data_IF_929075228380
#
_entry.id   IF_929075228380
#
_cell.length_a   1.000
_cell.length_b   1.000
_cell.length_c   1.000
_cell.angle_alpha   90.00
_cell.angle_beta   90.00
_cell.angle_gamma   90.00
#
_symmetry.space_group_name_H-M   'P 1'
#
loop_
_entity.id
_entity.type
_entity.pdbx_description
1 polymer ?
#
# COMPACT_ATOMS: atom_id res chain seq x y z
N UNK A 1 30.02 -3.55 27.87
CA UNK A 1 30.89 -4.52 27.74
C UNK A 1 30.11 -5.43 27.53
N UNK A 2 29.78 -6.04 25.89
CA UNK A 2 28.77 -7.02 25.46
C UNK A 2 29.24 -7.62 24.52
N UNK A 3 29.25 -9.34 24.46
CA UNK A 3 29.38 -10.45 23.37
C UNK A 3 30.89 -10.49 23.56
N UNK A 4 31.57 -11.52 24.07
CA UNK A 4 32.94 -11.86 23.63
C UNK A 4 31.99 -13.53 22.52
N UNK A 5 31.36 -13.19 21.86
CA UNK A 5 31.50 -13.61 20.33
C UNK A 5 32.97 -13.88 19.27
N UNK A 6 33.37 -14.91 19.71
CA UNK A 6 34.77 -15.46 19.42
C UNK A 6 34.77 -14.97 17.73
N UNK A 7 35.20 -14.02 17.77
CA UNK A 7 35.68 -13.83 16.43
C UNK A 7 36.05 -14.73 15.36
N UNK A 8 35.81 -15.01 14.01
CA UNK A 8 36.03 -16.35 13.42
C UNK A 8 37.40 -16.09 13.10
N UNK A 9 38.19 -15.19 13.19
CA UNK A 9 40.30 -15.43 13.33
C UNK A 9 40.45 -15.98 14.50
N UNK A 10 39.63 -15.60 15.80
CA UNK A 10 39.92 -16.04 16.99
C UNK A 10 39.40 -18.00 16.76
N UNK A 11 38.45 -18.17 16.63
CA UNK A 11 38.15 -19.39 15.74
C UNK A 11 39.12 -20.22 15.15
N UNK A 12 39.22 -19.59 14.08
CA UNK A 12 40.50 -20.43 13.37
C UNK A 12 41.90 -20.48 14.34
N UNK A 13 42.19 -19.67 14.96
CA UNK A 13 43.14 -19.70 16.04
C UNK A 13 44.27 -18.73 15.45
N UNK A 14 43.87 -17.46 14.67
CA UNK A 14 44.66 -16.58 14.10
C UNK A 14 44.00 -15.05 14.46
N UNK A 15 45.13 -14.33 13.77
CA UNK A 15 44.08 -12.75 13.62
C UNK A 15 44.26 -12.29 12.68
N UNK A 16 43.24 -11.02 12.52
CA UNK A 16 42.86 -10.14 11.19
C UNK A 16 43.59 -9.92 10.17
N UNK A 17 45.20 -10.02 10.54
CA UNK A 17 46.35 -9.83 9.76
C UNK A 17 46.65 -10.82 8.80
N UNK A 18 46.16 -12.24 8.96
CA UNK A 18 46.38 -13.15 8.60
C UNK A 18 46.07 -12.99 6.61
N UNK A 19 47.22 -13.35 5.56
CA UNK A 19 47.43 -13.28 4.66
C UNK A 19 46.24 -14.54 3.95
N UNK A 20 45.55 -14.25 2.32
CA UNK A 20 44.37 -14.97 2.82
C UNK A 20 44.86 -16.66 2.04
N UNK A 21 46.23 -16.71 1.72
CA UNK A 21 47.16 -17.99 1.72
C UNK A 21 46.88 -19.01 2.64
N UNK A 22 46.95 -17.98 4.13
CA UNK A 22 47.11 -19.04 5.15
C UNK A 22 45.67 -19.48 5.81
N UNK A 23 44.92 -18.76 5.17
CA UNK A 23 43.44 -19.04 6.20
C UNK A 23 42.86 -20.56 5.99
N UNK A 24 43.38 -20.73 4.68
CA UNK A 24 43.26 -22.58 4.51
C UNK A 24 43.92 -23.38 5.50
N UNK A 25 45.49 -22.86 5.59
CA UNK A 25 46.22 -23.69 6.39
C UNK A 25 45.54 -23.87 7.68
N UNK A 26 45.36 -22.47 8.46
CA UNK A 26 44.27 -22.35 9.50
C UNK A 26 43.37 -23.45 9.60
N UNK A 27 42.33 -23.53 9.21
CA UNK A 27 40.88 -24.14 8.57
C UNK A 27 41.50 -25.77 8.86
N UNK A 28 43.11 -26.32 8.23
CA UNK A 28 43.20 -27.46 8.40
C UNK A 28 43.48 -27.82 10.15
N UNK A 29 44.48 -26.81 10.42
CA UNK A 29 45.03 -27.14 11.56
C UNK A 29 44.01 -26.80 12.95
N UNK A 30 42.77 -26.37 12.57
CA UNK A 30 41.43 -26.03 13.50
C UNK A 30 40.65 -27.64 13.62
N UNK A 31 40.74 -28.33 11.98
CA UNK A 31 39.79 -29.32 11.64
C UNK A 31 41.05 -30.43 12.91
N UNK A 32 41.78 -30.36 12.69
CA UNK A 32 42.25 -31.45 13.32
C UNK A 32 42.55 -31.53 14.66
N UNK A 33 42.30 -30.65 15.49
CA UNK A 33 42.04 -30.47 16.52
C UNK A 33 40.52 -30.59 17.23
N UNK A 34 39.67 -30.22 15.93
CA UNK A 34 38.60 -30.24 16.55
C UNK A 34 37.63 -31.43 15.32
N UNK A 35 37.90 -32.48 15.29
CA UNK A 35 37.37 -33.13 14.20
C UNK A 35 35.77 -33.27 14.37
N UNK A 36 35.21 -33.55 13.15
CA UNK A 36 33.52 -33.43 13.04
C UNK A 36 33.33 -35.03 13.76
N UNK A 37 33.83 -35.78 14.01
CA UNK A 37 33.16 -37.22 14.49
C UNK A 37 33.04 -37.06 16.34
N UNK A 38 34.26 -36.13 16.94
CA UNK A 38 34.74 -35.93 18.49
C UNK A 38 34.33 -34.57 19.23
N UNK A 39 34.00 -33.56 17.97
CA UNK A 39 33.45 -31.97 18.13
C UNK A 39 32.67 -31.63 16.92
N UNK A 40 31.38 -32.08 17.04
CA UNK A 40 30.74 -31.70 16.02
C UNK A 40 30.16 -30.34 15.57
N UNK A 41 29.99 -29.63 16.81
CA UNK A 41 29.57 -27.67 17.87
C UNK A 41 30.66 -27.17 17.02
N UNK A 42 31.80 -27.63 17.01
CA UNK A 42 33.34 -26.76 17.00
C UNK A 42 33.71 -26.53 15.66
N UNK A 43 33.75 -27.99 15.05
CA UNK A 43 33.52 -28.62 13.85
C UNK A 43 32.82 -27.23 13.05
N UNK A 44 31.89 -26.93 12.94
CA UNK A 44 30.67 -26.37 12.39
C UNK A 44 30.98 -25.05 12.58
N UNK A 45 31.09 -24.20 13.72
CA UNK A 45 31.97 -22.94 14.10
C UNK A 45 32.79 -22.36 12.71
N UNK A 46 34.02 -23.47 12.89
CA UNK A 46 35.64 -22.93 12.57
C UNK A 46 35.12 -23.64 10.88
N UNK A 47 34.07 -24.28 9.80
CA UNK A 47 33.30 -24.09 9.00
C UNK A 47 33.16 -22.98 8.52
N UNK A 48 32.01 -22.39 9.22
CA UNK A 48 31.61 -21.22 8.90
C UNK A 48 32.41 -19.66 8.72
N UNK A 49 33.72 -20.20 9.91
CA UNK A 49 34.71 -18.88 10.11
C UNK A 49 35.68 -18.93 8.82
N UNK A 50 35.35 -20.54 8.32
CA UNK A 50 36.29 -20.45 7.27
C UNK A 50 35.94 -20.18 5.76
N UNK A 51 34.90 -20.43 5.91
CA UNK A 51 33.94 -20.08 4.34
C UNK A 51 33.18 -18.69 4.37
N UNK A 52 33.13 -18.02 5.70
CA UNK A 52 33.35 -16.44 5.70
C UNK A 52 34.99 -15.96 5.02
N UNK A 53 36.05 -16.32 5.70
CA UNK A 53 37.21 -15.97 5.95
C UNK A 53 38.12 -15.70 4.47
N UNK A 54 37.84 -17.21 4.00
CA UNK A 54 37.70 -17.98 2.34
C UNK A 54 37.84 -16.84 1.22
N UNK A 55 36.64 -16.53 1.50
CA UNK A 55 36.32 -16.00 0.53
C UNK A 55 36.80 -14.02 0.58
N UNK A 56 37.19 -13.37 0.03
CA UNK A 56 37.92 -11.97 0.01
C UNK A 56 37.15 -11.40 0.24
N UNK A 57 35.66 -11.12 -0.37
CA UNK A 57 34.59 -10.10 -0.29
C UNK A 57 34.33 -10.47 1.04
N UNK A 58 33.69 -11.80 1.30
CA UNK A 58 32.72 -12.05 2.70
C UNK A 58 33.81 -11.27 3.30
N UNK A 59 35.33 -11.90 3.73
CA UNK A 59 36.32 -11.58 4.54
C UNK A 59 35.95 -9.94 4.77
N UNK A 60 36.10 -9.23 3.44
CA UNK A 60 36.28 -7.72 4.13
C UNK A 60 35.34 -7.14 4.21
N UNK A 61 33.61 -7.94 4.40
CA UNK A 61 32.37 -7.32 4.77
C UNK A 61 32.14 -7.94 6.10
N UNK A 62 32.92 -9.17 6.57
CA UNK A 62 32.53 -9.18 7.73
C UNK A 62 33.86 -8.25 9.11
N UNK A 63 35.13 -8.01 8.22
CA UNK A 63 36.06 -6.42 8.59
C UNK A 63 35.64 -5.39 9.13
N UNK A 64 34.88 -5.07 8.08
CA UNK A 64 34.28 -4.11 8.11
C UNK A 64 32.85 -3.65 9.07
N UNK A 65 31.94 -4.94 9.13
CA UNK A 65 30.88 -5.07 9.98
C UNK A 65 31.60 -5.50 11.84
N UNK A 66 32.33 -5.88 11.74
CA UNK A 66 33.39 -5.98 13.38
C UNK A 66 33.70 -4.58 13.36
N UNK A 67 34.40 -4.15 12.89
CA UNK A 67 35.25 -2.73 12.90
C UNK A 67 34.10 -1.67 12.87
N UNK A 68 33.08 -1.62 12.52
CA UNK A 68 32.36 -0.43 12.28
C UNK A 68 30.83 -0.62 12.31
N UNK A 69 30.34 -1.59 12.29
CA UNK A 69 28.67 -2.14 12.62
C UNK A 69 27.74 -1.30 13.12
N UNK A 70 28.36 -1.42 14.81
CA UNK A 70 27.34 -0.38 15.62
C UNK A 70 27.82 1.26 15.52
N UNK A 71 28.63 1.56 14.44
CA UNK A 71 28.83 2.99 14.35
C UNK A 71 28.26 3.08 12.87
N UNK A 72 28.29 2.60 11.91
CA UNK A 72 27.46 2.49 11.04
C UNK A 72 26.15 2.87 11.62
N UNK A 73 25.30 1.60 11.93
CA UNK A 73 24.19 1.55 12.59
C UNK A 73 23.60 2.94 12.82
N UNK A 74 24.50 3.55 13.76
CA UNK A 74 23.91 5.06 14.53
C UNK A 74 23.83 5.74 13.49
N UNK A 75 24.83 5.77 12.49
CA UNK A 75 24.93 6.81 11.44
C UNK A 75 24.05 6.84 10.50
N UNK A 76 23.03 5.74 10.46
CA UNK A 76 22.52 5.24 9.63
C UNK A 76 21.01 6.07 10.18
N UNK A 77 20.95 5.33 11.72
CA UNK A 77 19.84 5.85 11.95
C UNK A 77 19.34 7.76 12.64
N UNK A 78 20.71 8.29 12.33
CA UNK A 78 21.20 9.18 12.29
C UNK A 78 20.51 10.23 10.97
N UNK A 79 20.95 9.87 9.99
CA UNK A 79 20.52 10.30 8.54
C UNK A 79 19.04 10.06 8.49
N UNK A 80 18.42 9.05 8.96
CA UNK A 80 17.11 8.33 8.91
C UNK A 80 16.20 9.74 9.47
N UNK A 81 16.77 10.03 11.02
CA UNK A 81 16.24 10.96 11.78
C UNK A 81 16.19 12.57 11.05
N UNK A 82 17.34 13.25 10.13
CA UNK A 82 17.50 13.84 9.44
C UNK A 82 16.44 14.09 8.21
N UNK A 83 16.30 12.63 7.23
CA UNK A 83 15.44 12.51 6.39
C UNK A 83 13.91 12.79 6.72
N UNK A 84 13.44 12.24 7.97
CA UNK A 84 12.39 12.69 8.42
C UNK A 84 11.93 14.00 8.93
N UNK A 85 12.99 14.64 8.95
CA UNK A 85 13.58 16.00 9.33
C UNK A 85 13.20 16.74 7.96
N UNK A 86 12.74 16.42 7.15
CA UNK A 86 13.34 16.76 5.69
C UNK A 86 14.76 17.44 5.06
N UNK A 87 15.50 17.25 6.29
CA UNK A 87 16.93 17.99 6.11
C UNK A 87 17.91 16.79 5.37
N UNK A 88 17.65 17.06 3.96
CA UNK A 88 18.25 15.93 2.82
C UNK A 88 19.72 16.45 2.74
N UNK A 89 20.25 17.58 2.81
CA UNK A 89 21.54 17.88 2.91
C UNK A 89 22.71 17.31 3.69
N UNK A 90 22.21 17.12 5.37
CA UNK A 90 22.73 16.66 5.95
C UNK A 90 22.89 15.26 6.08
N UNK A 91 21.32 14.38 5.91
CA UNK A 91 21.06 12.64 6.11
C UNK A 91 22.35 12.47 5.01
N UNK A 92 22.44 13.21 3.72
CA UNK A 92 23.28 12.64 2.48
C UNK A 92 24.83 12.87 2.80
N UNK A 93 25.18 13.94 3.46
CA UNK A 93 26.06 14.07 4.30
C UNK A 93 26.90 12.67 5.06
N UNK A 94 25.66 12.30 6.02
CA UNK A 94 25.92 10.95 6.58
C UNK A 94 26.07 9.51 5.96
N UNK A 95 25.61 9.63 4.68
CA UNK A 95 25.30 8.64 3.93
C UNK A 95 26.46 8.09 2.96
N UNK A 96 26.85 9.35 2.61
CA UNK A 96 28.82 9.83 2.16
C UNK A 96 29.15 8.94 2.97
N UNK A 97 29.59 9.39 4.28
CA UNK A 97 30.59 9.08 5.32
C UNK A 97 29.91 7.44 5.48
N UNK A 98 28.82 7.16 5.75
CA UNK A 98 28.69 5.49 5.51
C UNK A 98 29.50 4.84 4.60
N UNK A 99 29.25 5.15 3.39
CA UNK A 99 29.89 4.83 2.28
C UNK A 99 31.51 4.84 2.22
N UNK A 100 31.53 5.90 2.72
CA UNK A 100 33.24 6.17 2.55
C UNK A 100 34.16 4.59 3.84
N UNK A 101 33.16 4.04 4.55
CA UNK A 101 33.49 2.99 5.86
C UNK A 101 33.02 1.76 4.89
N UNK A 102 32.01 1.44 4.28
CA UNK A 102 31.14 0.37 3.99
C UNK A 102 31.24 0.68 1.90
N UNK A 103 31.36 0.88 1.10
CA UNK A 103 31.12 1.12 -0.17
C UNK A 103 29.72 0.20 -0.40
N UNK A 104 29.82 -0.68 -0.27
CA UNK A 104 28.74 -1.48 -0.84
C UNK A 104 27.22 -1.53 0.86
N UNK A 105 27.29 -0.73 1.42
CA UNK A 105 26.13 -0.68 2.41
C UNK A 105 24.84 -0.14 1.09
N UNK A 106 24.45 -1.22 1.02
CA UNK A 106 22.66 -0.66 0.51
C UNK A 106 21.85 0.71 1.16
N UNK A 107 21.80 0.03 2.00
CA UNK A 107 21.12 1.14 3.31
C UNK A 107 21.50 2.61 2.85
N UNK A 108 22.92 2.89 2.81
CA UNK A 108 23.65 3.55 2.39
C UNK A 108 23.16 4.26 1.28
N UNK A 109 23.49 3.76 0.35
CA UNK A 109 23.38 3.90 -1.23
C UNK A 109 21.98 4.40 -1.74
N UNK A 110 20.91 3.83 -1.42
CA UNK A 110 19.57 3.89 -1.32
C UNK A 110 18.80 4.77 -0.32
N UNK A 111 19.85 5.51 0.62
CA UNK A 111 19.54 6.72 1.17
C UNK A 111 19.87 8.11 0.36
N UNK A 112 21.21 7.53 -0.02
CA UNK A 112 22.11 8.82 -0.87
C UNK A 112 21.09 8.66 -2.23
N UNK A 113 20.59 7.94 -2.92
CA UNK A 113 20.02 8.14 -4.13
C UNK A 113 18.64 8.77 -3.83
N UNK A 114 17.85 8.39 -2.46
CA UNK A 114 16.69 9.26 -2.28
C UNK A 114 17.19 10.97 -2.27
N UNK A 115 18.17 10.81 -0.76
CA UNK A 115 18.24 12.71 -0.66
C UNK A 115 18.90 13.45 -1.87
N UNK A 116 19.20 12.39 -3.34
CA UNK A 116 20.00 13.07 -4.12
C UNK A 116 18.46 13.50 -5.07
N UNK A 117 17.88 12.66 -5.12
CA UNK A 117 15.88 13.16 -5.86
C UNK A 117 15.69 14.33 -5.13
N UNK A 118 15.55 14.27 -3.69
CA UNK A 118 15.09 15.25 -2.65
C UNK A 118 15.56 16.35 -2.96
N UNK A 119 17.05 16.78 -3.38
CA UNK A 119 17.94 17.67 -3.51
C UNK A 119 17.57 18.29 -5.26
N UNK A 120 16.84 18.02 -6.06
CA UNK A 120 16.47 18.04 -7.13
C UNK A 120 17.95 17.75 -7.88
N UNK A 121 18.87 16.43 -7.61
CA UNK A 121 19.87 16.20 -8.08
C UNK A 121 19.87 15.30 -9.19
N UNK A 122 18.78 15.16 -10.18
CA UNK A 122 18.42 13.50 -10.62
C UNK A 122 19.72 12.94 -11.40
N UNK A 123 20.55 13.47 -12.34
CA UNK A 123 21.95 13.40 -12.37
C UNK A 123 22.76 12.87 -11.50
N UNK A 124 22.90 12.82 -10.72
CA UNK A 124 23.38 12.37 -9.30
C UNK A 124 22.61 10.87 -9.39
N UNK A 125 21.59 11.37 -8.87
CA UNK A 125 20.50 9.62 -8.35
C UNK A 125 21.03 8.63 -9.45
N UNK A 126 20.64 8.81 -10.79
CA UNK A 126 20.90 8.38 -12.14
C UNK A 126 22.47 7.35 -11.97
N UNK A 127 23.54 8.48 -11.89
CA UNK A 127 24.36 7.72 -11.59
C UNK A 127 24.66 6.76 -10.48
N UNK A 128 24.17 6.85 -9.68
CA UNK A 128 24.72 5.92 -8.40
C UNK A 128 23.76 4.89 -8.32
N UNK A 129 22.66 4.54 -9.17
CA UNK A 129 21.99 3.70 -9.52
C UNK A 129 22.33 2.75 -10.44
N UNK A 130 23.16 3.28 -11.48
CA UNK A 130 24.02 2.51 -12.53
C UNK A 130 25.40 1.91 -12.14
N UNK A 131 25.50 2.78 -10.69
CA UNK A 131 26.84 2.37 -10.19
C UNK A 131 26.69 1.58 -9.39
N UNK A 132 25.47 1.08 -8.82
CA UNK A 132 25.04 0.17 -7.60
C UNK A 132 24.77 -1.24 -8.58
N UNK A 133 23.73 -0.73 -10.11
CA UNK A 133 23.97 -1.84 -10.76
C UNK A 133 25.22 -2.64 -11.65
N UNK A 134 26.25 -2.13 -11.74
CA UNK A 134 27.12 -2.52 -11.84
C UNK A 134 27.86 -3.40 -11.18
N UNK A 135 27.69 -3.35 -9.29
CA UNK A 135 28.54 -3.73 -8.30
C UNK A 135 28.04 -4.83 -8.37
N UNK A 136 29.33 -5.74 -7.62
CA UNK A 136 29.04 -7.15 -7.17
C UNK A 136 28.24 -7.76 -6.80
N UNK A 137 27.65 -6.68 -5.80
CA UNK A 137 26.34 -7.35 -4.78
C UNK A 137 25.83 -8.07 -5.58
N UNK A 138 25.24 -8.21 -6.82
CA UNK A 138 24.21 -9.05 -6.80
C UNK A 138 25.00 -10.22 -7.53
N UNK A 139 25.70 -10.71 -7.41
CA UNK A 139 26.63 -12.08 -7.69
C UNK A 139 26.31 -12.86 -6.44
N UNK A 140 25.90 -12.58 -5.23
CA UNK A 140 26.36 -13.16 -4.44
C UNK A 140 25.41 -13.46 -3.20
N UNK A 141 24.21 -12.24 -3.22
CA UNK A 141 23.24 -12.21 -2.70
C UNK A 141 21.86 -12.77 -3.24
N UNK A 142 20.89 -13.81 -3.53
CA UNK A 142 19.91 -14.36 -3.65
C UNK A 142 18.97 -13.77 -3.49
N UNK A 143 18.32 -12.45 -2.90
CA UNK A 143 17.60 -11.52 -2.44
C UNK A 143 17.73 -10.53 -2.95
N UNK A 144 18.50 -9.68 -4.28
CA UNK A 144 17.93 -8.74 -4.73
C UNK A 144 18.60 -8.97 -6.22
N UNK A 145 17.68 -8.60 -7.00
CA UNK A 145 18.13 -8.58 -8.46
C UNK A 145 17.79 -7.06 -9.16
N UNK A 146 18.05 -7.28 -10.33
CA UNK A 146 18.03 -6.07 -10.82
C UNK A 146 16.95 -5.29 -10.86
N UNK A 147 15.88 -5.96 -11.44
CA UNK A 147 14.68 -5.56 -11.96
C UNK A 147 14.58 -4.82 -10.02
N UNK A 148 14.17 -5.40 -9.02
CA UNK A 148 13.89 -4.81 -7.89
C UNK A 148 14.90 -3.57 -7.64
N UNK A 149 16.29 -3.68 -7.84
CA UNK A 149 16.85 -2.29 -7.54
C UNK A 149 16.23 -1.28 -8.19
N UNK A 150 15.84 -1.48 -9.53
CA UNK A 150 15.08 -0.47 -10.63
C UNK A 150 13.56 -0.03 -10.34
N UNK A 151 13.03 -0.80 -9.67
CA UNK A 151 11.58 -1.01 -9.29
C UNK A 151 11.49 0.07 -7.90
N UNK A 152 12.81 -0.16 -6.93
CA UNK A 152 12.73 0.53 -6.38
C UNK A 152 13.50 2.33 -6.61
N UNK A 153 14.19 2.22 -7.31
CA UNK A 153 14.40 3.43 -7.73
C UNK A 153 13.31 4.40 -8.46
N UNK A 154 12.31 3.38 -9.02
CA UNK A 154 11.41 4.14 -9.80
C UNK A 154 10.23 4.78 -8.69
N UNK A 155 10.08 3.55 -7.48
CA UNK A 155 9.18 3.86 -6.57
C UNK A 155 9.73 5.61 -5.54
N UNK A 156 11.26 5.69 -5.84
CA UNK A 156 12.06 6.84 -5.03
C UNK A 156 11.32 7.78 -5.64
N UNK A 157 11.30 7.75 -7.34
CA UNK A 157 11.24 8.83 -8.65
C UNK A 157 9.51 9.06 -8.25
N UNK A 158 8.70 8.31 -7.79
CA UNK A 158 7.26 8.39 -7.40
C UNK A 158 7.04 9.13 -6.09
N UNK A 159 7.60 8.63 -4.85
CA UNK A 159 7.64 9.42 -3.46
C UNK A 159 8.25 11.27 -3.66
N UNK A 160 9.36 11.32 -4.64
CA UNK A 160 9.22 12.76 -5.11
C UNK A 160 8.60 13.38 -5.91
N UNK A 161 7.27 12.90 -6.21
CA UNK A 161 6.71 13.62 -7.34
C UNK A 161 7.08 13.54 -8.60
N UNK A 162 8.34 13.33 -9.13
CA UNK A 162 8.59 12.74 -10.44
C UNK A 162 7.73 11.86 -11.47
N UNK A 163 6.82 11.79 -11.48
CA UNK A 163 5.59 11.30 -11.74
C UNK A 163 6.07 10.70 -14.20
N UNK A 164 6.41 11.87 -14.25
CA UNK A 164 6.85 11.74 -15.46
C UNK A 164 8.09 10.81 -16.04
N UNK A 165 9.24 10.92 -15.62
CA UNK A 165 10.08 10.84 -15.23
C UNK A 165 10.33 9.26 -14.28
N UNK A 166 9.44 8.96 -13.59
CA UNK A 166 8.94 7.65 -13.19
C UNK A 166 8.49 6.74 -14.02
N UNK A 167 7.39 7.35 -14.60
CA UNK A 167 6.59 6.14 -15.89
C UNK A 167 7.64 5.81 -16.67
N UNK A 168 8.32 7.14 -17.37
CA UNK A 168 8.99 6.65 -18.59
C UNK A 168 10.55 5.78 -17.78
N UNK A 169 10.81 5.81 -16.95
CA UNK A 169 12.05 4.96 -16.35
C UNK A 169 11.54 3.90 -15.90
N UNK A 170 10.61 3.33 -15.50
CA UNK A 170 9.84 2.21 -15.29
C UNK A 170 9.27 1.62 -16.72
N UNK A 171 8.78 1.81 -17.47
CA UNK A 171 8.67 1.59 -18.97
C UNK A 171 9.72 1.24 -19.49
N UNK A 172 10.81 1.59 -19.80
CA UNK A 172 12.09 1.37 -20.15
C UNK A 172 12.90 -0.09 -18.81
N UNK A 173 12.53 0.35 -17.93
CA UNK A 173 12.89 -1.24 -16.95
C UNK A 173 11.95 -2.26 -17.53
N UNK A 174 10.86 -2.45 -17.45
CA UNK A 174 10.07 -3.82 -18.04
C UNK A 174 10.76 -3.75 -19.81
N UNK A 175 11.30 -2.83 -20.13
CA UNK A 175 12.40 -3.45 -21.84
C UNK A 175 13.08 -3.95 -21.37
N UNK A 176 13.83 -3.57 -20.38
CA UNK A 176 15.46 -3.87 -20.09
C UNK A 176 15.80 -5.48 -19.10
N UNK A 177 14.63 -5.79 -18.50
CA UNK A 177 14.60 -6.79 -17.56
C UNK A 177 13.57 -7.71 -17.80
N UNK A 178 13.64 -9.13 -18.57
CA UNK A 178 13.33 -10.24 -19.03
C UNK A 178 12.27 -11.27 -17.89
N UNK A 179 13.14 -11.39 -16.71
CA UNK A 179 12.63 -12.02 -15.79
C UNK A 179 12.32 -10.74 -14.56
N UNK A 180 11.57 -11.71 -13.53
CA UNK A 180 11.25 -11.03 -12.16
C UNK A 180 11.03 -9.57 -12.42
N UNK A 181 10.16 -9.32 -12.88
CA UNK A 181 9.78 -7.74 -13.33
C UNK A 181 8.34 -7.45 -12.76
N UNK A 182 7.75 -8.77 -11.75
CA UNK A 182 6.83 -7.92 -10.84
C UNK A 182 7.11 -6.62 -9.90
N UNK A 183 8.00 -6.71 -9.44
CA UNK A 183 7.77 -5.45 -8.08
C UNK A 183 8.12 -4.23 -9.83
N UNK A 184 8.78 -4.30 -10.54
CA UNK A 184 8.92 -2.97 -11.88
C UNK A 184 7.25 -2.72 -11.86
N UNK A 185 7.09 -3.98 -12.29
CA UNK A 185 5.26 -3.80 -12.99
C UNK A 185 4.31 -2.77 -11.91
N UNK A 186 4.29 -3.26 -10.40
CA UNK A 186 3.78 -2.84 -9.17
C UNK A 186 3.84 -1.77 -9.38
N UNK A 187 5.41 -0.98 -9.19
CA UNK A 187 5.35 0.51 -8.94
C UNK A 187 5.16 1.40 -10.47
N UNK A 188 5.31 0.30 -11.66
CA UNK A 188 4.61 1.13 -13.09
C UNK A 188 2.82 1.41 -12.92
N UNK A 189 2.27 0.39 -11.86
CA UNK A 189 0.70 0.83 -12.33
C UNK A 189 0.53 1.95 -11.41
N UNK A 190 1.21 1.73 -10.24
CA UNK A 190 1.05 3.00 -9.35
C UNK A 190 1.17 4.20 -9.91
N UNK A 191 2.58 4.35 -10.32
CA UNK A 191 3.00 5.80 -11.36
C UNK A 191 1.74 6.12 -12.63
N UNK A 192 1.23 5.18 -13.49
CA UNK A 192 0.04 5.82 -14.34
C UNK A 192 -1.00 6.05 -13.52
N UNK A 193 -1.52 5.41 -12.29
CA UNK A 193 -2.66 5.88 -11.25
C UNK A 193 -2.66 7.39 -11.22
N UNK A 194 -0.74 7.45 -11.07
CA UNK A 194 -1.10 9.48 -10.07
C UNK A 194 -0.78 10.15 -11.09
N UNK A 195 -0.65 9.61 -12.10
CA UNK A 195 -0.64 10.59 -13.52
C UNK A 195 -2.24 10.75 -14.24
N UNK A 196 -2.94 9.98 -13.33
CA UNK A 196 -4.45 9.83 -13.79
C UNK A 196 -4.56 9.16 -15.47
N UNK A 197 -3.43 8.06 -15.79
CA UNK A 197 -3.43 7.17 -16.80
C UNK A 197 -4.14 5.81 -16.58
N UNK A 198 -5.15 5.99 -16.35
CA UNK A 198 -6.51 4.78 -15.83
C UNK A 198 -6.24 3.90 -16.49
N UNK A 199 -6.37 4.02 -17.92
CA UNK A 199 -6.28 3.22 -19.35
C UNK A 199 -4.80 2.11 -19.54
N UNK A 200 -3.69 2.67 -18.83
CA UNK A 200 -2.45 1.82 -18.88
C UNK A 200 -2.11 1.62 -17.87
N UNK A 201 -2.71 2.00 -16.86
CA UNK A 201 -2.79 1.32 -15.15
C UNK A 201 -3.60 0.17 -14.91
N UNK A 202 -4.61 -0.37 -16.06
CA UNK A 202 -5.79 -0.91 -15.86
C UNK A 202 -5.05 -1.78 -16.79
N UNK A 203 -4.95 -1.76 -18.23
CA UNK A 203 -4.07 -2.41 -19.17
C UNK A 203 -3.03 -3.35 -18.57
N UNK A 204 -1.57 -2.73 -17.63
CA UNK A 204 -0.68 -2.79 -17.23
C UNK A 204 -0.95 -4.31 -16.03
N UNK A 205 -1.53 -3.61 -15.31
CA UNK A 205 -2.14 -4.78 -14.40
C UNK A 205 -2.95 -5.97 -14.61
N UNK A 206 -3.82 -6.03 -15.83
CA UNK A 206 -3.87 -6.88 -16.38
C UNK A 206 -3.34 -8.50 -17.00
N UNK A 207 -2.28 -7.87 -17.53
CA UNK A 207 -0.68 -8.12 -18.05
C UNK A 207 -0.05 -9.04 -17.35
N UNK A 208 -0.31 -8.62 -16.26
CA UNK A 208 0.91 -9.39 -15.29
C UNK A 208 0.23 -10.28 -14.47
N UNK A 209 -1.11 -10.12 -14.87
CA UNK A 209 -1.47 -11.57 -13.86
C UNK A 209 -1.17 -13.17 -14.56
N UNK A 210 -1.18 -13.88 -13.24
CA UNK A 210 -0.58 -15.59 -14.07
C UNK A 210 -1.40 -16.08 -14.88
N UNK A 211 -1.12 -17.03 -15.84
CA UNK A 211 -1.58 -17.62 -16.92
C UNK A 211 -2.47 -18.72 -15.91
N UNK A 212 -4.11 -19.07 -16.84
CA UNK A 212 -4.70 -19.68 -15.67
C UNK A 212 -3.79 -20.84 -15.36
N UNK A 213 -3.15 -21.74 -15.65
CA UNK A 213 -2.29 -22.74 -15.36
C UNK A 213 -1.66 -23.07 -14.64
N UNK A 214 -0.80 -21.57 -14.38
CA UNK A 214 0.27 -20.95 -13.22
C UNK A 214 -0.26 -20.43 -12.32
N UNK A 215 -1.60 -20.57 -11.77
CA UNK A 215 -2.05 -19.54 -10.88
C UNK A 215 -1.98 -20.49 -9.44
N UNK A 216 -1.44 -19.71 -8.41
CA UNK A 216 -1.34 -20.48 -7.06
C UNK A 216 -2.32 -19.07 -5.89
N UNK A 217 -2.60 -19.74 -4.87
CA UNK A 217 -2.78 -18.33 -3.98
C UNK A 217 -1.75 -17.47 -3.80
N UNK A 218 -1.04 -17.20 -4.15
CA UNK A 218 0.20 -15.87 -3.91
C UNK A 218 -0.10 -15.16 -5.31
N UNK A 219 -0.84 -15.66 -6.05
CA UNK A 219 -1.48 -14.44 -7.24
C UNK A 219 -2.73 -13.71 -6.53
N UNK A 220 -3.34 -13.93 -5.32
CA UNK A 220 -4.34 -13.11 -5.01
C UNK A 220 -4.45 -11.60 -5.10
N UNK A 221 -2.88 -11.44 -4.28
CA UNK A 221 -2.86 -10.04 -4.22
C UNK A 221 -2.78 -9.29 -6.00
N UNK A 222 -2.35 -9.55 -6.81
CA UNK A 222 -2.64 -8.84 -8.11
C UNK A 222 -4.10 -9.01 -8.45
N UNK A 223 -5.04 -9.49 -8.57
CA UNK A 223 -6.36 -9.55 -8.75
C UNK A 223 -6.97 -8.37 -7.54
N UNK A 224 -6.13 -8.71 -6.50
CA UNK A 224 -7.04 -7.32 -5.19
C UNK A 224 -6.49 -5.76 -6.10
N UNK A 225 -5.31 -6.15 -6.22
CA UNK A 225 -4.43 -4.77 -6.88
C UNK A 225 -5.23 -4.43 -8.32
N UNK A 226 -5.22 -5.82 -8.90
CA UNK A 226 -6.44 -5.10 -10.26
C UNK A 226 -7.66 -4.50 -10.16
N UNK A 227 -8.45 -5.08 -8.84
CA UNK A 227 -10.11 -4.92 -8.70
C UNK A 227 -9.74 -2.87 -7.94
N UNK A 228 -8.57 -2.90 -7.31
CA UNK A 228 -8.13 -1.72 -6.60
C UNK A 228 -8.12 -0.64 -7.71
N UNK A 229 -7.03 -0.73 -8.48
CA UNK A 229 -7.06 0.06 -9.35
C UNK A 229 -8.15 0.40 -10.27
N UNK A 230 -9.48 -0.49 -10.21
CA UNK A 230 -10.56 -0.69 -11.48
C UNK A 230 -11.78 0.41 -10.52
N UNK A 231 -11.34 0.35 -8.91
CA UNK A 231 -11.98 0.84 -8.15
C UNK A 231 -11.95 2.28 -7.70
N UNK A 232 -10.55 2.63 -7.92
CA UNK A 232 -9.90 3.98 -7.86
C UNK A 232 -9.92 5.08 -8.95
N UNK A 233 -10.72 4.00 -9.78
CA UNK A 233 -10.00 4.89 -11.02
C UNK A 233 -11.27 5.69 -11.79
N UNK A 234 -11.71 5.85 -12.52
CA UNK A 234 -13.15 5.99 -13.59
C UNK A 234 -13.48 4.73 -13.99
N UNK A 235 -12.63 3.94 -13.98
CA UNK A 235 -13.14 2.75 -14.81
C UNK A 235 -13.94 1.28 -14.32
N UNK A 236 -15.00 2.11 -13.83
CA UNK A 236 -15.81 1.16 -13.23
C UNK A 236 -16.56 0.27 -14.90
N UNK A 237 -16.54 0.77 -15.41
CA UNK A 237 -17.30 0.44 -17.07
C UNK A 237 -16.50 -1.09 -17.40
N UNK A 238 -15.16 -1.31 -16.98
CA UNK A 238 -14.32 -2.24 -16.49
C UNK A 238 -14.45 -3.56 -15.80
N UNK A 239 -15.18 -3.37 -14.46
CA UNK A 239 -15.14 -3.62 -13.37
C UNK A 239 -16.07 -5.70 -13.88
N UNK A 240 -16.80 -4.82 -14.68
CA UNK A 240 -17.37 -6.69 -15.29
C UNK A 240 -16.66 -7.65 -15.53
N UNK A 241 -15.41 -6.95 -16.54
CA UNK A 241 -15.03 -7.89 -17.11
C UNK A 241 -13.72 -8.89 -15.96
N UNK A 242 -12.90 -7.52 -15.65
CA UNK A 242 -12.02 -8.03 -14.27
C UNK A 242 -12.53 -9.05 -12.72
N UNK A 243 -13.91 -8.77 -12.42
CA UNK A 243 -14.60 -9.70 -11.75
C UNK A 243 -14.95 -10.76 -12.47
N UNK A 244 -15.62 -10.88 -13.74
CA UNK A 244 -15.63 -12.37 -14.31
C UNK A 244 -14.03 -13.53 -14.38
N UNK A 245 -12.81 -12.38 -14.56
CA UNK A 245 -11.30 -13.45 -14.59
C UNK A 245 -11.34 -13.86 -13.07
N UNK A 246 -11.54 -12.79 -12.04
CA UNK A 246 -11.08 -12.93 -10.74
C UNK A 246 -12.07 -14.01 -9.61
N UNK A 247 -13.37 -14.31 -10.50
CA UNK A 247 -14.24 -15.12 -9.92
C UNK A 247 -14.08 -16.80 -10.49
N UNK A 248 -13.30 -16.46 -11.77
CA UNK A 248 -12.66 -17.38 -12.26
C UNK A 248 -11.12 -18.08 -11.70
N UNK A 249 -11.16 -17.57 -11.67
CA UNK A 249 -9.23 -17.17 -10.32
C UNK A 249 -9.85 -18.30 -8.63
N UNK A 250 -10.43 -17.24 -8.38
CA UNK A 250 -11.03 -18.04 -6.52
C UNK A 250 -11.84 -19.35 -6.60
N UNK A 251 -12.43 -19.88 -7.70
CA UNK A 251 -13.31 -21.22 -8.03
C UNK A 251 -12.12 -22.20 -8.31
N UNK A 252 -11.12 -22.04 -8.99
CA UNK A 252 -10.02 -22.68 -9.28
C UNK A 252 -8.76 -23.25 -8.11
N UNK A 253 -8.56 -22.68 -6.77
CA UNK A 253 -7.58 -22.47 -5.64
C UNK A 253 -8.46 -24.13 -4.96
N UNK A 254 -7.50 -24.91 -5.41
CA UNK A 254 -7.46 -26.46 -5.31
C UNK A 254 -7.94 -27.11 -4.15
N UNK A 255 -7.60 -26.75 -2.79
CA UNK A 255 -7.72 -26.93 -1.55
C UNK A 255 -8.60 -26.01 -0.39
N UNK A 256 -8.47 -26.69 0.66
CA UNK A 256 -9.85 -26.04 1.66
C UNK A 256 -8.78 -24.39 2.05
N UNK A 257 -7.12 -24.91 2.35
CA UNK A 257 -6.43 -23.85 3.41
C UNK A 257 -6.33 -22.23 2.05
N UNK A 258 -6.14 -23.34 0.48
CA UNK A 258 -5.96 -21.54 0.11
C UNK A 258 -7.37 -20.90 0.08
N UNK A 259 -8.67 -21.73 0.24
CA UNK A 259 -9.72 -21.10 0.52
C UNK A 259 -10.17 -19.90 1.33
N UNK A 260 -9.58 -20.93 2.70
CA UNK A 260 -9.66 -20.01 3.96
C UNK A 260 -8.68 -18.80 4.09
N UNK A 261 -7.37 -19.11 3.52
CA UNK A 261 -6.39 -17.97 2.99
C UNK A 261 -7.57 -16.77 2.32
N UNK A 262 -7.58 -17.16 1.02
CA UNK A 262 -8.48 -16.10 0.51
C UNK A 262 -9.58 -15.72 1.07
N UNK A 263 -10.54 -16.39 1.54
CA UNK A 263 -11.31 -15.43 2.39
C UNK A 263 -11.14 -14.89 3.56
N UNK A 264 -10.26 -14.89 4.35
CA UNK A 264 -9.58 -14.11 5.29
C UNK A 264 -8.53 -12.69 4.61
N UNK A 265 -8.17 -12.78 3.32
CA UNK A 265 -7.54 -11.84 2.72
C UNK A 265 -8.90 -10.95 2.40
N UNK A 266 -10.03 -11.59 1.44
CA UNK A 266 -10.95 -10.50 0.71
C UNK A 266 -11.94 -10.05 1.91
N UNK A 267 -11.97 -10.59 3.30
CA UNK A 267 -12.96 -10.01 4.72
C UNK A 267 -11.88 -8.82 4.65
N UNK A 268 -10.37 -8.89 5.54
CA UNK A 268 -10.06 -7.81 5.37
C UNK A 268 -10.08 -6.45 4.56
N UNK A 269 -9.75 -6.93 3.44
CA UNK A 269 -10.02 -5.58 2.34
C UNK A 269 -11.92 -5.08 2.31
N UNK A 270 -12.74 -6.15 2.73
CA UNK A 270 -13.93 -5.90 3.06
C UNK A 270 -14.31 -4.91 3.99
N UNK A 271 -13.40 -4.91 5.55
CA UNK A 271 -13.43 -4.62 6.55
C UNK A 271 -12.69 -2.75 6.57
N UNK A 272 -11.95 -2.78 5.61
CA UNK A 272 -10.77 -1.79 5.57
C UNK A 272 -11.63 -0.51 4.90
N UNK A 273 -12.23 -1.58 4.00
CA UNK A 273 -13.22 -0.53 3.39
C UNK A 273 -14.58 -0.05 3.48
N UNK A 274 -14.79 -0.94 4.13
CA UNK A 274 -16.45 -0.82 5.28
C UNK A 274 -16.33 0.33 5.93
N UNK A 275 -15.08 -0.15 6.89
CA UNK A 275 -14.53 1.50 7.99
C UNK A 275 -14.42 2.72 7.48
N UNK A 276 -13.59 3.10 6.03
CA UNK A 276 -13.96 3.94 5.51
C UNK A 276 -15.22 4.16 4.65
N UNK A 277 -16.12 3.68 4.85
CA UNK A 277 -18.03 4.39 4.37
C UNK A 277 -18.36 3.80 2.92
N UNK A 278 -16.53 3.46 1.98
CA UNK A 278 -16.83 2.88 0.84
C UNK A 278 -17.34 1.51 0.99
N UNK A 279 -18.86 1.51 0.89
CA UNK A 279 -19.87 0.50 1.18
C UNK A 279 -19.57 -0.25 -0.40
N UNK A 280 -19.57 0.13 -1.37
CA UNK A 280 -19.52 0.09 -2.73
C UNK A 280 -18.44 -0.77 -3.26
N UNK A 281 -17.16 -0.53 -2.50
CA UNK A 281 -16.41 -1.25 -2.70
C UNK A 281 -16.27 -2.33 -1.75
N UNK A 282 -16.83 -2.49 -0.85
CA UNK A 282 -17.04 -3.57 0.75
C UNK A 282 -17.61 -4.23 -0.15
N UNK A 283 -18.64 -4.07 -0.72
CA UNK A 283 -19.60 -5.23 -1.56
C UNK A 283 -18.81 -6.02 -2.45
N UNK A 284 -17.80 -5.18 -3.64
CA UNK A 284 -17.33 -6.06 -4.39
C UNK A 284 -16.39 -6.98 -3.37
N UNK A 285 -16.11 -7.01 -2.51
CA UNK A 285 -14.85 -8.13 -2.09
C UNK A 285 -15.53 -8.92 -1.26
N UNK A 286 -16.38 -8.41 -0.20
CA UNK A 286 -17.67 -9.45 0.00
C UNK A 286 -18.17 -10.49 -0.72
N UNK A 287 -18.76 -9.79 -1.57
CA UNK A 287 -19.31 -10.75 -2.67
C UNK A 287 -18.24 -11.38 -3.64
N UNK A 288 -17.14 -11.39 -3.02
CA UNK A 288 -15.83 -12.63 -3.47
C UNK A 288 -15.53 -13.30 -2.66
N UNK A 289 -15.79 -12.76 -1.34
CA UNK A 289 -14.91 -13.73 0.10
C UNK A 289 -16.61 -15.09 0.00
N UNK A 290 -17.61 -13.97 -0.21
CA UNK A 290 -18.57 -15.29 -0.54
C UNK A 290 -18.68 -16.78 -1.71
N UNK A 291 -17.32 -16.51 -2.51
CA UNK A 291 -17.22 -17.73 -3.10
C UNK A 291 -16.10 -18.44 -2.55
N UNK A 292 -15.15 -17.97 -1.80
CA UNK A 292 -14.29 -18.78 -1.24
C UNK A 292 -14.41 -19.43 0.40
N UNK A 293 -15.84 -18.89 0.84
CA UNK A 293 -16.41 -19.10 2.52
C UNK A 293 -16.14 -20.22 2.84
N UNK A 294 -15.47 -20.51 3.92
CA UNK A 294 -15.56 -21.95 4.50
C UNK A 294 -16.77 -22.69 5.58
N UNK A 295 -17.33 -23.36 5.19
CA UNK A 295 -18.15 -24.39 5.86
C UNK A 295 -18.79 -23.70 6.85
N UNK A 296 -18.06 -23.25 7.95
CA UNK A 296 -18.42 -22.92 9.42
C UNK A 296 -18.57 -21.63 9.29
N UNK A 297 -18.63 -20.54 8.18
CA UNK A 297 -18.97 -19.28 8.15
C UNK A 297 -19.92 -18.97 7.20
N UNK A 298 -21.10 -17.78 8.00
CA UNK A 298 -22.22 -17.81 7.21
C UNK A 298 -22.27 -16.03 7.14
N UNK A 299 -22.54 -15.20 6.71
CA UNK A 299 -21.90 -13.89 6.09
C UNK A 299 -23.14 -13.42 5.27
N UNK A 300 -24.05 -14.16 5.41
CA UNK A 300 -25.99 -13.66 4.84
C UNK A 300 -26.07 -12.44 5.45
N UNK A 301 -25.81 -12.02 6.93
CA UNK A 301 -26.28 -10.75 7.21
C UNK A 301 -25.76 -9.41 6.50
N UNK A 302 -24.12 -9.85 6.76
CA UNK A 302 -23.40 -8.63 6.30
C UNK A 302 -23.26 -8.65 5.03
N UNK A 303 -23.67 -10.21 3.87
CA UNK A 303 -24.04 -9.62 2.89
C UNK A 303 -25.26 -8.96 1.84
N UNK A 304 -26.43 -8.74 3.42
CA UNK A 304 -27.62 -8.47 2.61
C UNK A 304 -27.30 -6.86 3.47
N UNK A 305 -26.45 -6.37 4.12
CA UNK A 305 -26.45 -5.03 4.95
C UNK A 305 -25.12 -4.20 4.14
N UNK A 306 -24.23 -4.71 3.47
CA UNK A 306 -22.94 -4.05 2.88
C UNK A 306 -23.79 -3.68 1.46
N UNK A 307 -24.85 -4.69 1.06
CA UNK A 307 -25.57 -4.41 -0.55
C UNK A 307 -26.88 -3.11 0.27
N UNK A 308 -27.34 -2.76 1.00
CA UNK A 308 -28.28 -2.02 1.71
C UNK A 308 -27.37 -0.09 1.56
N UNK A 309 -26.02 -0.69 2.29
CA UNK A 309 -25.38 0.62 2.62
C UNK A 309 -24.92 1.21 1.58
N UNK A 310 -24.22 0.38 0.08
CA UNK A 310 -23.71 0.32 -1.08
C UNK A 310 -24.58 1.41 -2.12
N UNK A 311 -25.96 1.06 -1.86
CA UNK A 311 -27.34 1.54 -2.28
C UNK A 311 -27.00 2.68 -2.13
N UNK A 312 -27.14 3.07 -0.57
CA UNK A 312 -27.07 4.23 0.53
C UNK A 312 -25.89 5.42 -0.17
N UNK A 313 -24.86 4.69 -0.44
CA UNK A 313 -23.54 5.29 -0.59
C UNK A 313 -23.86 6.00 -2.05
N UNK A 314 -24.00 5.15 -3.05
CA UNK A 314 -24.65 5.52 -4.31
C UNK A 314 -25.29 6.70 -4.12
N UNK A 315 -26.78 6.58 -3.63
CA UNK A 315 -27.77 7.19 -3.90
C UNK A 315 -27.17 8.97 -2.94
N UNK A 316 -26.08 9.15 -2.00
CA UNK A 316 -25.54 9.86 -1.58
C UNK A 316 -24.23 10.53 -2.88
N UNK A 317 -23.81 10.04 -3.22
CA UNK A 317 -22.53 10.60 -4.38
C UNK A 317 -23.66 11.34 -5.17
N UNK A 318 -24.92 11.02 -5.40
CA UNK A 318 -25.87 11.32 -6.57
C UNK A 318 -26.44 12.90 -5.59
N UNK A 319 -26.46 12.75 -4.61
CA UNK A 319 -27.49 13.80 -3.96
C UNK A 319 -26.42 14.94 -3.69
N UNK A 320 -25.03 14.82 -3.49
CA UNK A 320 -23.85 15.34 -3.77
C UNK A 320 -23.82 16.57 -4.76
N UNK A 321 -24.14 16.11 -6.12
CA UNK A 321 -24.68 16.71 -7.24
C UNK A 321 -25.81 17.03 -8.04
N UNK A 322 -27.11 17.06 -7.17
CA UNK A 322 -28.37 17.45 -7.36
C UNK A 322 -28.93 18.81 -6.56
N UNK A 323 -27.88 19.67 -7.96
CA UNK A 323 -28.71 21.05 -7.40
C UNK A 323 -30.26 21.90 -7.24
N UNK A 324 -31.35 20.54 -7.48
CA UNK A 324 -32.61 20.88 -7.61
C UNK A 324 -32.78 20.22 -6.22
N UNK A 325 -32.28 19.90 -5.14
CA UNK A 325 -32.59 19.05 -3.55
C UNK A 325 -32.32 20.79 -2.96
N UNK A 326 -33.44 20.80 -2.09
CA UNK A 326 -33.89 21.98 -0.95
C UNK A 326 -32.00 21.95 -0.06
N UNK A 327 -31.45 23.08 0.15
CA UNK A 327 -30.13 23.29 0.74
C UNK A 327 -29.75 22.44 1.81
N UNK A 328 -30.67 22.63 2.95
CA UNK A 328 -31.18 22.15 4.46
C UNK A 328 -31.05 20.30 4.14
N UNK A 329 -31.95 19.89 3.30
CA UNK A 329 -32.15 18.03 3.11
C UNK A 329 -30.41 17.84 3.12
N UNK A 330 -29.59 18.29 2.10
CA UNK A 330 -28.46 17.98 1.72
C UNK A 330 -27.20 18.07 3.21
N UNK A 331 -27.49 19.45 3.57
CA UNK A 331 -26.74 20.10 4.93
C UNK A 331 -27.18 18.76 5.83
N UNK A 332 -28.17 18.46 6.29
CA UNK A 332 -28.76 17.28 7.53
C UNK A 332 -28.48 15.94 7.13
N UNK A 333 -28.34 15.13 5.34
CA UNK A 333 -27.87 14.42 4.94
C UNK A 333 -26.51 14.02 5.23
N UNK A 334 -25.59 15.05 4.90
CA UNK A 334 -23.94 15.03 5.08
C UNK A 334 -23.71 14.49 7.18
N UNK A 335 -24.55 15.45 8.16
CA UNK A 335 -24.41 15.43 9.32
C UNK A 335 -24.89 13.48 10.02
N UNK A 336 -26.02 13.08 8.80
CA UNK A 336 -26.47 12.24 9.76
C UNK A 336 -25.77 10.87 8.95
N UNK A 337 -24.90 11.24 8.08
CA UNK A 337 -24.19 10.41 7.04
C UNK A 337 -22.57 10.02 7.59
N UNK A 338 -22.28 11.01 8.28
CA UNK A 338 -20.93 11.12 8.88
C UNK A 338 -21.47 11.88 10.85
N UNK A 339 -20.84 11.06 11.19
CA UNK A 339 -20.69 10.93 12.69
C UNK A 339 -19.70 12.06 13.36
N UNK A 340 -18.77 11.68 12.95
CA UNK A 340 -17.52 12.55 12.59
C UNK A 340 -17.38 14.02 11.87
N UNK A 341 -17.44 14.80 13.03
CA UNK A 341 -17.30 16.53 13.15
C UNK A 341 -16.22 16.80 12.16
N UNK A 342 -14.67 16.23 12.12
CA UNK A 342 -14.04 16.08 11.13
C UNK A 342 -13.72 15.56 9.77
N UNK A 343 -14.49 14.62 9.82
CA UNK A 343 -14.64 14.95 8.08
C UNK A 343 -14.72 15.60 7.68
N UNK A 344 -14.09 15.38 6.03
CA UNK A 344 -14.09 16.75 5.35
C UNK A 344 -15.12 17.42 4.64
N UNK A 345 -16.23 16.05 4.15
CA UNK A 345 -16.94 16.63 3.98
C UNK A 345 -18.03 17.00 5.00
N UNK A 346 -18.20 16.96 6.23
CA UNK A 346 -18.72 17.99 7.22
C UNK A 346 -17.77 19.05 7.34
N UNK A 347 -16.82 19.23 7.39
CA UNK A 347 -15.84 20.62 7.26
C UNK A 347 -16.61 21.14 6.48
N UNK A 348 -16.48 20.87 5.10
CA UNK A 348 -16.79 21.53 3.95
C UNK A 348 -18.26 22.24 4.07
N UNK A 349 -19.57 21.39 4.59
CA UNK A 349 -20.42 22.06 4.47
C UNK A 349 -20.88 22.65 5.96
N UNK A 350 -20.38 22.45 6.92
CA UNK A 350 -19.92 23.44 7.58
C UNK A 350 -19.71 24.95 7.21
N UNK A 351 -18.63 25.08 6.68
CA UNK A 351 -18.20 25.80 5.93
C UNK A 351 -18.66 27.41 4.75
N UNK A 352 -19.59 26.21 4.05
CA UNK A 352 -21.00 26.62 3.32
C UNK A 352 -22.01 27.48 4.10
N UNK A 353 -22.05 26.59 5.11
CA UNK A 353 -23.63 26.77 5.76
C UNK A 353 -23.46 27.57 7.23
N UNK A 354 -23.08 29.23 6.89
CA UNK A 354 -22.84 29.35 8.09
C UNK A 354 -24.51 29.55 9.12
N UNK A 355 -24.23 29.65 10.26
CA UNK A 355 -25.44 29.87 10.91
C UNK A 355 -26.75 30.96 10.70
N UNK A 356 -26.53 32.13 9.64
CA UNK A 356 -27.56 33.02 9.73
C UNK A 356 -27.84 32.73 8.35
N UNK A 357 -26.91 31.11 7.60
CA UNK A 357 -27.49 30.74 6.11
C UNK A 357 -28.64 29.68 6.96
N UNK A 358 -27.83 28.61 8.01
CA UNK A 358 -29.34 27.77 8.49
C UNK A 358 -30.36 28.73 8.96
N UNK A 359 -30.34 29.56 9.32
CA UNK A 359 -31.05 30.14 10.20
C UNK A 359 -32.22 31.00 9.17
N UNK A 360 -32.03 31.13 8.31
CA UNK A 360 -32.24 32.08 7.17
C UNK A 360 -33.25 30.25 6.38
N UNK A 361 -32.50 29.51 5.68
CA UNK A 361 -33.47 28.45 4.91
C UNK A 361 -34.33 27.38 5.94
N UNK A 362 -34.16 27.40 6.57
CA UNK A 362 -34.85 26.72 8.00
C UNK A 362 -35.91 27.52 8.37
N UNK A 363 -36.41 28.62 8.39
CA UNK A 363 -37.63 29.78 8.25
C UNK A 363 -38.78 29.07 7.19
N UNK A 364 -37.75 28.77 5.67
CA UNK A 364 -38.32 27.82 4.72
C UNK A 364 -38.92 27.12 4.84
N UNK A 365 -40.60 26.59 5.67
CA UNK A 365 -40.88 25.29 5.96
C UNK A 365 -41.04 24.59 5.05
N UNK A 366 -41.81 25.25 4.22
CA UNK A 366 -43.09 24.46 3.16
C UNK A 366 -41.87 24.11 2.07
N UNK A 367 -40.69 24.98 1.58
CA UNK A 367 -39.67 24.48 0.50
C UNK A 367 -38.42 23.27 1.25
N UNK A 368 -38.47 23.51 2.39
CA UNK A 368 -37.79 22.05 3.52
C UNK A 368 -38.72 20.92 3.64
N UNK A 369 -39.37 21.11 4.05
CA UNK A 369 -40.62 20.32 3.66
C UNK A 369 -41.06 18.95 2.75
N UNK A 370 -41.00 20.29 1.43
CA UNK A 370 -41.21 19.34 0.24
C UNK A 370 -39.89 18.69 -0.41
N UNK A 371 -38.65 19.48 0.47
CA UNK A 371 -37.23 18.94 0.04
C UNK A 371 -37.01 17.60 0.62
N UNK A 372 -37.40 17.15 1.83
CA UNK A 372 -37.63 16.09 2.36
C UNK A 372 -38.85 15.20 1.70
N UNK A 373 -39.97 15.27 0.91
CA UNK A 373 -40.43 14.46 0.39
C UNK A 373 -39.74 13.90 -1.09
N UNK A 374 -38.93 14.83 -1.57
CA UNK A 374 -38.60 14.85 -2.77
C UNK A 374 -37.15 13.73 -2.69
N UNK A 375 -36.32 13.82 -1.48
CA UNK A 375 -35.36 12.86 -0.43
C UNK A 375 -36.00 11.81 -0.69
N UNK A 376 -37.12 11.40 -0.15
CA UNK A 376 -37.85 10.38 -0.12
C UNK A 376 -38.39 9.46 -1.23
N UNK A 377 -38.60 10.28 -2.48
CA UNK A 377 -39.03 9.88 -3.59
C UNK A 377 -37.56 9.75 -4.65
N UNK A 378 -36.83 10.69 -4.02
CA UNK A 378 -35.83 10.37 -5.51
C UNK A 378 -34.58 9.70 -4.85
N UNK A 379 -34.29 9.36 -3.70
CA UNK A 379 -32.95 8.71 -3.12
C UNK A 379 -33.74 8.39 -1.73
N UNK A 380 -34.64 7.11 -1.96
CA UNK A 380 -35.46 6.15 -0.96
C UNK A 380 -34.67 5.13 -0.07
N UNK A 381 -33.00 5.27 -0.56
CA UNK A 381 -31.97 4.29 0.48
C UNK A 381 -31.77 5.22 1.32
N UNK A 382 -31.52 6.18 0.98
CA UNK A 382 -30.99 7.62 2.43
C UNK A 382 -32.01 7.83 3.17
N UNK A 383 -33.41 8.24 2.69
CA UNK A 383 -34.68 8.12 3.61
C UNK A 383 -34.57 6.81 4.23
N UNK A 384 -34.41 6.17 3.97
CA UNK A 384 -35.13 4.58 4.56
C UNK A 384 -33.95 4.57 5.42
N UNK A 385 -32.42 4.87 5.33
CA UNK A 385 -31.73 4.71 6.37
C UNK A 385 -31.47 5.87 7.33
N UNK A 386 -32.19 6.95 7.57
CA UNK A 386 -32.41 7.70 8.31
C UNK A 386 -34.08 8.10 8.17
N UNK A 387 -34.68 7.01 8.44
CA UNK A 387 -36.20 7.39 8.33
C UNK A 387 -36.55 7.91 9.70
N UNK A 388 -36.08 7.69 10.85
CA UNK A 388 -36.57 8.54 11.97
C UNK A 388 -36.36 9.88 12.13
N UNK A 389 -35.50 10.05 11.63
CA UNK A 389 -34.77 11.72 11.31
C UNK A 389 -35.61 12.76 11.18
N UNK A 390 -35.25 11.91 9.78
CA UNK A 390 -36.81 12.46 8.45
C UNK A 390 -38.00 12.81 8.96
N UNK A 391 -38.13 11.86 9.28
CA UNK A 391 -39.67 11.37 9.70
C UNK A 391 -40.23 12.80 11.03
N UNK A 392 -39.10 12.66 11.66
CA UNK A 392 -39.49 13.65 12.36
C UNK A 392 -39.64 15.17 12.34
N UNK A 393 -38.10 15.37 11.34
CA UNK A 393 -37.81 16.79 10.52
C UNK A 393 -38.84 16.85 10.27
N UNK A 394 -39.58 16.14 9.27
CA UNK A 394 -40.80 16.83 8.40
C UNK A 394 -42.58 17.11 8.94
N UNK A 395 -42.77 15.97 10.25
CA UNK A 395 -43.65 16.43 11.17
C UNK A 395 -43.43 17.68 11.84
N UNK A 396 -41.99 18.38 12.23
CA UNK A 396 -41.77 19.36 13.17
C UNK A 396 -42.44 20.83 12.23
N UNK A 397 -41.62 20.37 10.85
CA UNK A 397 -41.82 21.54 9.88
C UNK A 397 -43.08 21.61 9.10
N UNK A 398 -44.18 20.51 9.66
CA UNK A 398 -45.58 20.62 8.92
C UNK A 398 -46.67 20.73 9.93
N UNK A 399 -46.13 21.18 11.36
CA UNK A 399 -47.07 20.99 12.50
C UNK A 399 -48.07 22.22 12.45
N UNK A 400 -48.06 23.28 11.57
CA UNK A 400 -48.82 24.10 12.20
C UNK A 400 -49.26 24.24 9.98
N UNK A 401 -48.98 23.17 9.72
CA UNK A 401 -49.79 23.36 8.18
C UNK A 401 -51.27 22.86 8.02
N UNK A 402 -51.72 23.28 7.12
CA UNK A 402 -53.48 22.84 6.89
C UNK A 402 -53.43 21.85 5.92
N UNK A 403 -54.95 21.76 5.82
CA UNK A 403 -54.52 20.18 4.92
C UNK A 403 -54.15 20.57 3.23
N UNK A 404 -54.52 21.88 2.86
CA UNK A 404 -54.18 22.75 1.72
C UNK A 404 -52.65 22.64 1.36
N UNK A 405 -52.26 23.29 1.92
CA UNK A 405 -50.72 23.56 2.16
C UNK A 405 -49.82 22.26 2.19
N UNK A 406 -50.46 21.29 2.88
CA UNK A 406 -49.72 19.87 3.04
C UNK A 406 -49.26 18.89 1.50
N UNK A 407 -50.94 19.41 0.68
CA UNK A 407 -51.30 18.74 -1.04
C UNK A 407 -50.26 19.64 -1.18
N UNK A 408 -50.25 21.51 -1.17
CA UNK A 408 -49.19 21.86 -1.76
C UNK A 408 -47.93 21.84 -2.37
N UNK A 409 -47.44 21.15 -1.21
CA UNK A 409 -46.03 20.52 -1.42
C UNK A 409 -45.62 19.95 -2.34
N UNK A 410 -45.83 18.96 -2.90
CA UNK A 410 -46.39 18.26 -4.14
C UNK A 410 -45.70 19.03 -5.23
N UNK A 411 -46.25 20.00 -4.98
CA UNK A 411 -45.95 20.83 -6.42
C UNK A 411 -44.10 21.62 -6.80
N UNK A 412 -43.99 21.71 -5.12
CA UNK A 412 -42.51 22.24 -4.94
C UNK A 412 -41.40 20.72 -4.86
N UNK A 413 -41.82 19.64 -4.86
CA UNK A 413 -40.62 19.15 -5.18
C UNK A 413 -40.45 18.98 -6.95
#
# INVERSE_FOLDING_TARGET
MSSDEQSYYKILGTTANISQRRVKEKYVEAVKKHPPETDPEQFEKIRQAYETLKDPVKRKQYDISRKYGGKIEKMLDQASSYVFKENYKKAAQIYDDVLQLNPDNFAAQTGLMFTSISLNNLDKAYQMLEDSLASSVFEEEEMFTPSMVYATFGRMLIEQDYLNEAVEFLEQGLDRFSDDVQKLTEALVVAYMLTEDDERAVQTAEQNLPTENDQSIDDLDSYIVWIFIILQTDSWSKLSKVQSRFRKYLKNLQDEEEREEAFYVLTAEYEEMYDQRRYRHADVFLDFAKLVTPEFEDIKDELKEIKRLARVEKEFQRLLKDDSIFPMVLYYTVHLYFDDKSHPFVMEIEEQFTKDIIDEFEEETEYFAAGILKLQKSYPAIYAQFKPEWDDMYRDLTKDFNRDMKRGLKKLM
#
